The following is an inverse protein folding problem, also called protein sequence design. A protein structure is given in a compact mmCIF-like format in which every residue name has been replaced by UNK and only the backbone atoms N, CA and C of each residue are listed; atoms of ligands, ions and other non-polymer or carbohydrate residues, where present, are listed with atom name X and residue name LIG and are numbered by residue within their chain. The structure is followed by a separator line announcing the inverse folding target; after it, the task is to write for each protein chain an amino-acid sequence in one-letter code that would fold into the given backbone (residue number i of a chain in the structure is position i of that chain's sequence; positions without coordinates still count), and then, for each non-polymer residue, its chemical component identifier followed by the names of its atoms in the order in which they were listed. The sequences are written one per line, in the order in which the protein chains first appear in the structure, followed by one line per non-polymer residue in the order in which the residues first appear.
data_IF_348678564836
#
_entry.id   IF_348678564836
#
_cell.length_a   1.000
_cell.length_b   1.000
_cell.length_c   1.000
_cell.angle_alpha   90.00
_cell.angle_beta   90.00
_cell.angle_gamma   90.00
#
_symmetry.space_group_name_H-M   'P 1'
#
loop_
_entity.id
_entity.type
_entity.pdbx_description
1 polymer ?
#
# COMPACT_ATOMS: atom_id res chain seq x y z
N UNK A 1 -10.02 -13.71 0.43
CA UNK A 1 -10.27 -12.61 -0.32
C UNK A 1 -10.45 -11.44 -0.60
N UNK A 2 -9.95 -10.71 -1.46
CA UNK A 2 -10.03 -9.00 -0.94
C UNK A 2 -11.58 -8.90 -0.82
N UNK A 3 -11.91 -7.85 -0.12
CA UNK A 3 -12.82 -7.02 0.27
C UNK A 3 -13.04 -5.54 -0.60
N UNK A 4 -13.78 -5.76 -1.73
CA UNK A 4 -14.03 -5.16 -2.29
C UNK A 4 -13.82 -4.10 -1.83
N UNK A 5 -15.06 -3.37 -0.84
CA UNK A 5 -15.46 -2.02 -0.33
C UNK A 5 -13.94 -1.29 0.45
N UNK A 6 -12.80 -1.34 0.22
CA UNK A 6 -11.73 -1.46 0.70
C UNK A 6 -10.55 -0.46 -1.00
N UNK A 7 -11.13 -0.50 -1.83
CA UNK A 7 -11.32 0.22 -2.91
C UNK A 7 -11.85 1.12 -3.12
N UNK A 8 -11.76 2.54 -3.56
CA UNK A 8 -12.51 3.18 -4.22
C UNK A 8 -13.02 2.49 -5.63
N UNK A 9 -14.29 2.66 -5.83
CA UNK A 9 -14.81 1.54 -7.20
C UNK A 9 -14.64 3.17 -8.54
N UNK A 10 -14.51 1.68 -9.43
CA UNK A 10 -14.21 2.62 -10.85
C UNK A 10 -13.37 3.18 -11.05
N UNK A 11 -12.12 3.06 -10.51
CA UNK A 11 -11.05 4.22 -10.33
C UNK A 11 -10.15 3.02 -10.91
N UNK A 12 -9.74 2.93 -12.65
CA UNK A 12 -9.19 2.86 -12.93
C UNK A 12 -7.81 3.84 -13.02
N UNK A 13 -7.09 4.14 -11.66
CA UNK A 13 -6.06 5.42 -11.36
C UNK A 13 -5.49 5.66 -12.38
N UNK A 14 -4.28 4.56 -12.89
CA UNK A 14 -3.48 5.07 -14.63
C UNK A 14 -4.30 5.24 -15.31
N UNK A 15 -5.22 5.18 -15.59
CA UNK A 15 -6.14 5.42 -16.65
C UNK A 15 -6.72 6.99 -16.74
N UNK A 16 -7.01 7.81 -15.32
CA UNK A 16 -6.61 8.79 -14.80
C UNK A 16 -5.73 9.94 -14.38
N UNK A 17 -4.81 9.42 -14.90
CA UNK A 17 -3.13 10.16 -15.28
C UNK A 17 -2.88 10.33 -16.40
N UNK A 18 -3.91 11.06 -17.61
CA UNK A 18 -3.07 10.78 -18.58
C UNK A 18 -2.04 12.07 -19.18
N UNK A 19 -2.37 13.13 -18.53
CA UNK A 19 -1.29 14.04 -18.43
C UNK A 19 0.02 13.79 -17.22
N UNK A 20 -0.26 13.22 -16.72
CA UNK A 20 1.35 12.26 -15.77
C UNK A 20 2.69 12.48 -16.67
N UNK A 21 3.46 13.17 -15.82
CA UNK A 21 4.69 12.97 -16.77
C UNK A 21 5.31 11.42 -16.99
N UNK A 22 4.97 11.22 -18.39
CA UNK A 22 5.08 9.68 -18.87
C UNK A 22 6.95 9.59 -18.50
N UNK A 23 7.00 8.81 -17.42
CA UNK A 23 8.57 7.99 -17.08
C UNK A 23 8.92 7.98 -18.31
N UNK A 24 9.89 8.62 -18.52
CA UNK A 24 11.18 8.82 -19.77
C UNK A 24 11.55 7.45 -19.81
N UNK A 25 12.43 6.55 -21.10
CA UNK A 25 12.96 5.24 -21.19
C UNK A 25 13.43 5.19 -19.91
N UNK A 26 14.34 5.54 -19.23
CA UNK A 26 14.84 5.30 -17.84
C UNK A 26 14.00 5.14 -16.24
N UNK A 27 13.38 5.81 -16.41
CA UNK A 27 11.89 5.63 -15.51
C UNK A 27 11.31 4.17 -16.05
N UNK A 28 10.98 4.24 -17.08
CA UNK A 28 10.35 2.88 -17.45
C UNK A 28 11.15 1.39 -17.09
N UNK A 29 12.45 1.65 -17.49
CA UNK A 29 13.42 0.69 -17.13
C UNK A 29 13.88 0.35 -15.71
N UNK A 30 14.06 1.32 -14.80
CA UNK A 30 13.43 1.11 -13.28
C UNK A 30 12.02 0.09 -12.98
N UNK A 31 11.05 0.97 -13.21
CA UNK A 31 9.80 0.23 -13.15
C UNK A 31 9.79 -1.45 -13.56
N UNK A 32 10.09 -1.46 -14.47
CA UNK A 32 10.48 -2.94 -15.42
C UNK A 32 10.96 -3.94 -14.59
N UNK A 33 12.56 -3.12 -14.16
CA UNK A 33 13.15 -3.57 -13.74
C UNK A 33 12.81 -4.06 -12.28
N UNK A 34 12.42 -3.06 -11.29
CA UNK A 34 11.53 -3.33 -10.06
C UNK A 34 10.41 -4.30 -10.05
N UNK A 35 9.78 -4.61 -11.51
CA UNK A 35 8.47 -5.13 -11.24
C UNK A 35 9.28 -6.48 -11.83
N UNK A 36 10.09 -6.43 -12.82
CA UNK A 36 11.03 -7.94 -12.65
C UNK A 36 11.51 -9.14 -11.31
N UNK A 37 12.21 -7.64 -10.65
CA UNK A 37 12.62 -8.12 -9.50
C UNK A 37 11.84 -8.50 -8.59
N UNK A 38 10.40 -8.06 -8.82
CA UNK A 38 9.31 -8.56 -8.12
C UNK A 38 8.68 -9.69 -8.33
N UNK A 39 8.54 -9.83 -9.98
CA UNK A 39 7.51 -10.82 -10.85
C UNK A 39 8.21 -12.35 -10.50
N UNK A 40 9.82 -12.50 -10.77
CA UNK A 40 10.20 -13.79 -11.03
C UNK A 40 10.51 -14.30 -9.80
N UNK A 41 9.38 -14.84 -9.19
CA UNK A 41 9.68 -15.54 -8.32
C UNK A 41 10.06 -15.12 -6.88
N UNK A 42 9.41 -14.89 -5.68
CA UNK A 42 10.37 -14.51 -4.76
C UNK A 42 10.34 -15.57 -4.36
N UNK A 43 11.84 -16.42 -3.88
CA UNK A 43 12.47 -17.55 -3.04
C UNK A 43 13.05 -16.75 -2.15
N UNK A 44 12.30 -16.12 -1.42
CA UNK A 44 12.77 -15.54 0.39
C UNK A 44 13.85 -14.90 0.38
N UNK A 45 14.70 -14.43 -0.39
CA UNK A 45 15.75 -13.54 -0.10
C UNK A 45 15.65 -12.44 0.54
N UNK A 46 16.13 -12.13 2.05
CA UNK A 46 15.88 -11.40 3.00
C UNK A 46 16.60 -9.53 2.35
N UNK A 47 17.70 -9.74 1.31
CA UNK A 47 18.35 -8.58 1.21
C UNK A 47 17.64 -8.00 0.18
N UNK A 48 16.58 -8.66 -0.65
CA UNK A 48 15.62 -8.34 -1.67
C UNK A 48 14.76 -7.57 -1.18
N UNK A 49 14.13 -8.16 0.38
CA UNK A 49 13.09 -7.80 0.84
C UNK A 49 12.87 -6.23 1.20
N UNK A 50 13.92 -6.64 1.83
CA UNK A 50 14.86 -5.19 2.45
C UNK A 50 15.16 -4.06 1.48
N UNK A 51 15.71 -4.02 0.49
CA UNK A 51 15.48 -3.18 -0.31
C UNK A 51 14.68 -2.89 -1.51
N UNK A 52 13.40 -3.85 -1.64
CA UNK A 52 12.63 -3.38 -2.01
C UNK A 52 11.66 -2.84 -0.78
N UNK A 53 11.74 -3.04 0.09
CA UNK A 53 10.98 -1.76 1.64
C UNK A 53 11.18 -0.96 1.64
N UNK A 54 12.87 -0.84 1.91
CA UNK A 54 13.84 0.40 1.46
C UNK A 54 12.68 1.50 0.58
N UNK A 55 13.25 1.20 -0.93
CA UNK A 55 12.50 1.79 -1.74
C UNK A 55 11.45 2.75 -1.77
N UNK A 56 10.00 1.75 -1.18
CA UNK A 56 9.04 2.05 -1.07
C UNK A 56 8.89 3.18 0.12
N UNK A 57 9.49 2.81 1.54
CA UNK A 57 9.69 3.71 2.13
C UNK A 57 10.29 5.11 1.58
N UNK A 58 11.46 5.38 0.83
CA UNK A 58 11.79 6.67 0.33
C UNK A 58 10.72 7.16 -0.78
N UNK A 59 9.80 6.28 -1.76
CA UNK A 59 9.10 6.60 -2.61
C UNK A 59 7.84 7.67 -1.80
N UNK A 60 7.41 6.74 -0.17
CA UNK A 60 6.10 7.16 0.22
C UNK A 60 7.35 8.82 1.28
N UNK A 61 8.24 8.70 1.74
CA UNK A 61 8.90 10.26 2.23
C UNK A 61 8.49 11.29 1.37
N UNK A 62 9.33 11.06 0.41
CA UNK A 62 8.98 11.67 -0.81
C UNK A 62 7.63 12.84 -1.32
N UNK A 63 6.63 11.43 -1.41
CA UNK A 63 5.24 11.19 -1.75
C UNK A 63 5.14 12.76 -0.69
N UNK A 64 5.56 12.28 0.74
CA UNK A 64 4.74 13.22 2.16
C UNK A 64 5.63 14.42 1.67
N UNK A 65 6.64 14.78 1.65
CA UNK A 65 7.44 15.90 1.17
C UNK A 65 7.05 16.79 0.26
N UNK A 66 7.25 16.65 -0.76
CA UNK A 66 6.25 16.60 -2.02
C UNK A 66 4.79 17.36 -1.72
N UNK A 67 3.89 16.67 -1.16
CA UNK A 67 2.95 17.36 -0.68
C UNK A 67 2.64 18.38 0.04
N UNK A 68 3.54 18.48 1.25
CA UNK A 68 3.70 19.05 2.51
C UNK A 68 3.92 20.69 2.14
N UNK A 69 5.37 20.21 1.34
CA UNK A 69 5.70 21.77 0.63
C UNK A 69 5.56 22.42 -0.48
N UNK A 70 4.47 21.38 -1.39
CA UNK A 70 4.19 22.41 -2.55
C UNK A 70 3.05 22.51 -2.68
N UNK A 71 2.17 22.92 -1.68
CA UNK A 71 0.38 22.58 -1.36
C UNK A 71 -0.27 23.94 -2.05
N UNK A 72 0.61 25.04 -2.57
CA UNK A 72 0.80 26.04 -3.39
C UNK A 72 0.46 25.88 -4.93
N UNK A 73 1.35 24.24 -5.44
CA UNK A 73 1.35 23.93 -6.92
C UNK A 73 0.26 23.25 -6.90
N UNK A 74 -0.42 22.58 -6.00
CA UNK A 74 -1.39 21.37 -6.40
C UNK A 74 -2.89 21.96 -6.32
N UNK A 75 -4.00 21.32 -7.25
CA UNK A 75 -5.36 21.83 -7.34
C UNK A 75 -6.24 20.33 -6.47
N UNK A 76 -7.49 21.23 -6.26
CA UNK A 76 -7.60 19.83 -5.63
C UNK A 76 -8.25 18.88 -5.93
N UNK A 77 -8.15 18.65 -7.70
CA UNK A 77 -7.71 17.16 -8.35
C UNK A 77 -6.55 16.50 -8.24
N UNK A 78 -5.24 17.33 -7.79
CA UNK A 78 -4.04 16.43 -7.35
C UNK A 78 -4.26 16.04 -6.25
N UNK A 79 -4.79 16.67 -5.08
CA UNK A 79 -4.96 16.44 -3.77
C UNK A 79 -6.40 14.87 -3.63
N UNK A 80 -7.08 14.94 -4.43
CA UNK A 80 -7.98 14.22 -4.26
C UNK A 80 -7.44 12.82 -5.02
N UNK A 81 -6.41 12.64 -6.00
CA UNK A 81 -5.50 11.84 -6.69
C UNK A 81 -4.69 11.44 -5.46
N UNK A 82 -3.55 12.07 -5.04
CA UNK A 82 -3.08 11.89 -4.13
C UNK A 82 -3.58 11.03 -2.76
N UNK A 83 -4.64 11.21 -2.24
CA UNK A 83 -5.26 10.30 -1.82
C UNK A 83 -6.43 9.41 -1.95
N UNK A 84 -6.39 9.32 -3.03
CA UNK A 84 -6.85 7.61 -3.86
C UNK A 84 -5.80 7.07 -3.95
N UNK A 85 -3.90 7.15 -4.30
CA UNK A 85 -2.90 7.16 -4.06
C UNK A 85 -2.72 6.27 -2.92
N UNK A 86 -2.79 7.13 -1.97
CA UNK A 86 -2.51 6.47 -0.60
C UNK A 86 -3.92 5.41 -0.17
N UNK A 87 -4.52 5.51 -0.56
CA UNK A 87 -5.94 4.52 -0.16
C UNK A 87 -5.63 3.15 -0.57
N UNK A 88 -5.28 3.28 -2.24
CA UNK A 88 -4.48 1.65 -2.67
C UNK A 88 -3.50 1.81 -1.70
N UNK A 89 -2.63 2.08 -1.37
CA UNK A 89 -1.54 1.74 -0.74
C UNK A 89 -1.70 0.83 0.70
N UNK A 90 -2.48 1.98 1.32
CA UNK A 90 -3.24 1.37 2.53
C UNK A 90 -3.84 0.35 2.52
N UNK A 91 -4.74 -0.44 1.77
CA UNK A 91 -5.65 -1.66 1.50
C UNK A 91 -4.81 -2.39 0.89
N UNK A 92 -3.48 -2.71 0.46
CA UNK A 92 -2.55 -3.31 -0.19
C UNK A 92 -1.98 -3.48 1.41
N UNK A 93 -1.26 -2.59 1.92
CA UNK A 93 -1.05 -2.80 3.60
C UNK A 93 -1.51 -3.68 4.13
N UNK A 94 -3.25 -2.79 4.72
CA UNK A 94 -3.93 -3.99 5.28
C UNK A 94 -4.00 -5.59 5.04
N UNK A 95 -4.13 -5.71 3.36
CA UNK A 95 -4.21 -7.20 3.16
C UNK A 95 -2.72 -7.76 3.76
N UNK A 96 -1.81 -7.42 3.38
CA UNK A 96 -0.72 -7.87 3.91
C UNK A 96 -0.36 -8.09 4.93
N UNK A 97 -0.61 -7.50 6.35
CA UNK A 97 -0.85 -7.90 7.30
C UNK A 97 -2.32 -8.27 8.03
N UNK A 98 -3.04 -8.74 7.18
CA UNK A 98 -4.36 -10.06 7.28
C UNK A 98 -3.26 -10.74 7.00
N UNK A 99 -3.01 -11.04 5.80
CA UNK A 99 -2.37 -12.78 5.48
C UNK A 99 -1.57 -12.83 6.37
N UNK A 100 -0.37 -12.21 6.97
CA UNK A 100 0.40 -12.59 7.86
C UNK A 100 -0.35 -12.76 9.10
N UNK A 101 -1.26 -12.31 9.93
CA UNK A 101 -2.02 -12.43 10.88
C UNK A 101 -2.33 -14.08 10.77
N UNK A 102 -2.92 -14.15 9.45
CA UNK A 102 -3.97 -15.61 9.30
C UNK A 102 -2.64 -16.94 9.20
N UNK A 103 -1.45 -16.27 8.19
CA UNK A 103 -0.10 -17.59 8.20
C UNK A 103 0.41 -17.62 9.58
N UNK A 104 0.57 -16.83 10.17
CA UNK A 104 0.95 -17.00 11.78
C UNK A 104 0.21 -17.63 12.54
N UNK A 105 -1.49 -17.86 12.43
CA UNK A 105 -2.12 -18.29 13.42
C UNK A 105 -2.23 -19.96 12.63
N UNK A 106 -1.89 -19.97 11.66
CA UNK A 106 -1.68 -21.47 10.56
C UNK A 106 -0.93 -22.04 11.29
N UNK A 107 0.66 -21.57 11.77
CA UNK A 107 1.48 -22.17 11.91
C UNK A 107 2.24 -22.29 10.12
N UNK A 108 2.15 -21.45 9.57
CA UNK A 108 2.66 -21.91 8.19
C UNK A 108 4.32 -21.77 8.39
N UNK A 109 4.48 -20.76 8.78
CA UNK A 109 6.11 -20.05 8.56
C UNK A 109 6.87 -21.16 9.74
N UNK A 110 7.81 -20.72 9.01
CA UNK A 110 9.57 -22.34 9.60
C UNK A 110 9.33 -21.69 10.96
N UNK A 111 9.71 -22.62 11.81
CA UNK A 111 10.14 -22.08 13.61
C UNK A 111 8.76 -21.68 14.20
N UNK A 112 7.97 -21.76 13.80
CA UNK A 112 6.34 -21.34 14.64
C UNK A 112 5.87 -22.37 15.65
N UNK A 113 6.23 -23.63 15.27
CA UNK A 113 5.81 -25.10 15.35
C UNK A 113 6.71 -24.92 17.67
N UNK A 114 7.80 -24.58 17.40
CA UNK A 114 8.63 -23.99 18.41
C UNK A 114 8.47 -23.53 19.49
N UNK A 115 7.53 -22.20 19.02
CA UNK A 115 7.33 -20.64 19.46
C UNK A 115 5.86 -21.19 20.55
N UNK A 116 6.05 -21.12 21.32
CA UNK A 116 4.70 -21.24 22.57
C UNK A 116 3.56 -20.60 22.07
N UNK A 117 2.32 -21.51 21.98
CA UNK A 117 1.27 -20.61 22.15
C UNK A 117 1.15 -19.75 22.34
N UNK A 118 0.71 -18.97 23.79
CA UNK A 118 0.20 -17.98 23.84
C UNK A 118 1.15 -16.76 23.12
N UNK A 119 2.29 -16.55 22.60
CA UNK A 119 3.11 -15.73 22.16
C UNK A 119 2.65 -15.50 20.55
N UNK A 120 2.62 -16.74 20.00
CA UNK A 120 2.16 -16.79 18.81
C UNK A 120 0.50 -16.03 18.92
N UNK A 121 -0.24 -16.74 19.87
CA UNK A 121 -1.41 -15.85 19.79
C UNK A 121 -1.20 -14.75 19.93
N UNK A 122 -0.43 -13.76 21.13
CA UNK A 122 -0.44 -12.35 21.57
C UNK A 122 0.06 -11.86 19.89
N UNK A 123 1.01 -12.43 18.96
CA UNK A 123 1.16 -11.81 17.63
C UNK A 123 0.00 -11.92 16.88
N UNK A 124 -0.90 -13.07 16.81
CA UNK A 124 -1.84 -13.36 15.71
C UNK A 124 -2.68 -11.45 16.41
N UNK A 125 -3.37 -11.61 17.49
CA UNK A 125 -4.03 -10.41 17.70
C UNK A 125 -3.65 -9.26 17.61
N UNK A 126 -2.11 -8.86 17.82
CA UNK A 126 -1.74 -7.65 17.14
C UNK A 126 -1.91 -7.34 15.92
N UNK A 127 -1.31 -8.17 15.04
CA UNK A 127 -1.31 -8.00 14.07
C UNK A 127 -3.06 -7.85 13.72
N UNK A 128 -3.93 -8.75 13.96
CA UNK A 128 -4.99 -8.61 13.44
C UNK A 128 -5.66 -7.48 14.06
N UNK A 129 -5.52 -6.47 14.98
CA UNK A 129 -5.93 -5.43 15.56
C UNK A 129 -5.43 -4.19 14.42
N UNK A 130 -4.02 -4.41 14.38
CA UNK A 130 -3.37 -3.89 13.11
C UNK A 130 -4.21 -3.65 11.71
N UNK A 131 -4.55 -5.02 11.61
CA UNK A 131 -5.24 -4.89 10.24
C UNK A 131 -7.28 -3.91 10.53
N UNK A 132 -7.68 -4.40 11.71
CA UNK A 132 -8.88 -3.46 11.71
C UNK A 132 -8.65 -2.09 11.73
N UNK A 133 -7.29 -1.68 12.19
CA UNK A 133 -6.97 -0.34 12.71
C UNK A 133 -7.01 0.33 11.10
N UNK A 134 -5.99 -0.16 10.36
CA UNK A 134 -5.82 0.13 9.00
C UNK A 134 -6.78 -0.18 7.97
N UNK A 135 -7.47 -0.56 8.56
CA UNK A 135 -9.55 -0.88 7.69
C UNK A 135 -9.93 0.69 7.74
N UNK A 136 -9.97 0.92 9.06
CA UNK A 136 -10.65 2.21 9.57
C UNK A 136 -9.95 3.49 9.01
N UNK A 137 -8.55 3.50 8.39
CA UNK A 137 -7.46 4.48 7.99
C UNK A 137 -8.32 4.03 6.57
N UNK A 138 -8.11 3.15 6.05
CA UNK A 138 -8.63 3.14 4.72
C UNK A 138 -10.05 3.55 4.12
N UNK A 139 -10.53 3.84 5.19
CA UNK A 139 -12.10 4.17 5.04
C UNK A 139 -12.51 5.91 5.35
N UNK A 140 -11.68 6.17 6.07
CA UNK A 140 -11.33 7.71 6.13
C UNK A 140 -10.68 8.31 4.95
N UNK A 141 -9.53 7.70 4.10
CA UNK A 141 -9.32 7.81 2.76
C UNK A 141 -10.16 7.93 2.07
N UNK A 142 -10.88 7.24 1.92
CA UNK A 142 -12.28 7.09 0.73
C UNK A 142 -13.04 7.46 1.23
N UNK A 143 -13.65 7.91 2.52
CA UNK A 143 -14.54 9.18 2.54
C UNK A 143 -13.45 10.90 2.54
N UNK A 144 -12.79 10.66 2.43
CA UNK A 144 -11.59 12.06 1.98
C UNK A 144 -11.90 12.15 0.66
N UNK A 145 -11.51 11.42 -0.25
CA UNK A 145 -11.51 11.58 -1.59
C UNK A 145 -13.00 11.26 -2.01
N UNK A 146 -13.80 11.44 -1.78
CA UNK A 146 -15.41 10.79 -2.08
C UNK A 146 -15.69 12.43 -1.83
N UNK A 147 -15.37 12.96 -0.40
CA UNK A 147 -15.83 14.25 -0.54
C UNK A 147 -15.38 15.67 -1.61
N UNK A 148 -13.63 15.28 -1.92
CA UNK A 148 -13.50 16.14 -2.96
C UNK A 148 -13.50 16.02 -4.46
N UNK A 149 -14.07 14.45 -4.73
CA UNK A 149 -15.00 14.65 -6.18
C UNK A 149 -16.29 15.09 -6.01
N UNK A 150 -17.57 15.22 -5.05
CA UNK A 150 -18.44 15.64 -4.97
C UNK A 150 -18.57 17.23 -4.99
N UNK A 151 -16.76 17.70 -5.14
CA UNK A 151 -17.19 19.41 -5.32
C UNK A 151 -16.43 19.82 -6.55
N UNK A 152 -16.17 18.61 -7.27
CA UNK A 152 -15.82 19.33 -8.92
C UNK A 152 -17.03 18.70 -9.36
N UNK A 153 -18.06 18.76 -9.34
CA UNK A 153 -19.62 17.96 -10.13
C UNK A 153 -20.27 19.26 -9.99
#
# INVERSE_FOLDING_TARGET
MLKRSWYLPDTDWISQLPGAPKLDKDGQAVIARLAEMLSHRFPGDPALTVAATHVVLLAADYLGDTTSHHTRCHDLTEVARLICGLNLVQAHLTQTIQRIAMNTDARAYPGTVEVPAELLRAVTDSLSTAGVNSELLAAHLKEAHLLLRRREQ
#
